data_IF_783797051295
#
_entry.id   IF_783797051295
#
_cell.length_a   1.000
_cell.length_b   1.000
_cell.length_c   1.000
_cell.angle_alpha   90.00
_cell.angle_beta   90.00
_cell.angle_gamma   90.00
#
_symmetry.space_group_name_H-M   'P 1'
#
loop_
_entity.id
_entity.type
_entity.pdbx_description
1 polymer ?
#
# COMPACT_ATOMS: atom_id res chain seq x y z
N UNK A 1 6.38 -5.70 5.26
CA UNK A 1 7.37 -4.82 6.34
C UNK A 1 7.22 -3.55 6.31
N UNK A 2 6.79 -2.79 6.96
CA UNK A 2 6.76 -1.24 7.04
C UNK A 2 8.03 -0.66 8.11
N UNK A 3 8.07 0.78 7.43
CA UNK A 3 9.08 1.50 8.19
C UNK A 3 8.53 2.03 8.97
N UNK A 4 8.51 3.11 9.62
CA UNK A 4 8.55 3.90 10.94
C UNK A 4 7.42 5.28 10.16
N UNK A 5 6.82 5.56 11.16
CA UNK A 5 5.52 6.43 10.51
C UNK A 5 4.98 6.39 9.28
N UNK A 6 4.14 4.92 9.36
CA UNK A 6 3.15 5.09 8.21
C UNK A 6 1.73 4.51 8.88
N UNK A 7 0.97 5.15 8.35
CA UNK A 7 -0.60 5.69 8.69
C UNK A 7 -1.33 4.11 8.08
N UNK A 8 -1.87 3.45 8.49
CA UNK A 8 -2.57 2.58 7.39
C UNK A 8 -4.12 2.72 7.82
N UNK A 9 -5.23 2.93 7.03
CA UNK A 9 -6.59 3.28 7.88
C UNK A 9 -7.29 2.26 7.35
N UNK A 10 -8.79 2.09 7.63
CA UNK A 10 -9.85 0.89 8.03
C UNK A 10 -9.42 0.01 6.36
N UNK A 11 -10.14 -0.97 6.20
CA UNK A 11 -9.65 -2.21 5.47
C UNK A 11 -8.91 -2.02 4.23
N UNK A 12 -7.81 -1.77 4.72
CA UNK A 12 -6.36 -1.52 4.08
C UNK A 12 -5.92 -3.05 4.42
N UNK A 13 -5.45 -4.22 2.92
CA UNK A 13 -4.75 -5.19 3.42
C UNK A 13 -3.50 -5.33 2.49
N UNK A 14 -2.33 -5.24 3.49
CA UNK A 14 -1.22 -5.18 3.05
C UNK A 14 -0.66 -6.67 3.01
N UNK A 15 -0.29 -7.30 1.81
CA UNK A 15 -0.20 -8.82 1.80
C UNK A 15 1.48 -8.80 2.14
N UNK A 16 1.70 -10.37 1.90
CA UNK A 16 3.20 -10.55 2.44
C UNK A 16 4.04 -10.35 1.60
N UNK A 17 5.43 -10.16 2.56
CA UNK A 17 6.45 -9.50 1.98
C UNK A 17 5.85 -7.68 1.37
N UNK A 18 5.06 -7.67 1.18
CA UNK A 18 4.74 -6.45 0.65
C UNK A 18 5.53 -4.79 2.00
N UNK A 19 6.73 -4.04 0.76
CA UNK A 19 6.99 -3.52 2.02
C UNK A 19 6.44 -1.80 2.07
N UNK A 20 6.61 -1.13 2.83
CA UNK A 20 5.95 0.52 2.57
C UNK A 20 7.02 1.26 3.18
N UNK A 21 7.63 2.30 2.64
CA UNK A 21 8.48 3.57 3.27
C UNK A 21 7.77 4.17 3.92
N UNK A 22 9.03 4.82 4.21
CA UNK A 22 8.45 6.07 5.47
C UNK A 22 7.60 6.83 5.27
N UNK A 23 7.17 7.37 6.15
CA UNK A 23 6.07 8.51 6.21
C UNK A 23 4.71 8.29 5.34
N UNK A 24 4.33 7.25 4.62
CA UNK A 24 3.77 7.00 3.73
C UNK A 24 2.02 7.06 4.52
N UNK A 25 1.12 7.03 3.91
CA UNK A 25 -0.47 7.24 4.41
C UNK A 25 -1.19 5.68 3.12
N UNK A 26 -1.30 4.92 3.88
CA UNK A 26 -2.40 3.71 3.02
C UNK A 26 -3.54 4.25 3.60
N UNK A 27 -4.23 4.97 2.59
CA UNK A 27 -5.80 4.79 2.65
C UNK A 27 -6.62 4.05 2.65
N UNK A 28 -7.64 4.26 3.03
CA UNK A 28 -8.98 3.10 3.41
C UNK A 28 -9.30 2.18 2.19
N UNK A 29 -9.53 0.86 2.39
CA UNK A 29 -10.44 0.01 0.82
C UNK A 29 -9.13 0.30 0.41
N UNK A 30 -7.62 0.06 0.76
CA UNK A 30 -6.49 -0.23 -0.30
C UNK A 30 -5.86 -1.92 -0.40
N UNK A 31 -5.19 -2.37 -1.15
CA UNK A 31 -4.41 -3.85 -1.43
C UNK A 31 -3.32 -3.71 -2.00
N UNK A 32 -2.17 -3.98 -1.11
CA UNK A 32 -1.18 -3.79 -1.75
C UNK A 32 -0.86 -5.21 -1.62
N UNK A 33 -0.63 -5.71 -2.96
CA UNK A 33 -0.07 -7.26 -3.41
C UNK A 33 0.98 -7.09 -2.88
N UNK A 34 1.24 -8.87 -2.64
CA UNK A 34 2.73 -9.08 -2.21
C UNK A 34 3.69 -9.10 -2.70
N UNK A 35 5.02 -8.45 -2.17
CA UNK A 35 6.05 -8.31 -2.39
C UNK A 35 6.25 -6.91 -3.56
N UNK A 36 5.01 -6.35 -3.48
CA UNK A 36 4.90 -4.58 -3.66
C UNK A 36 6.12 -4.02 -2.81
N UNK A 37 6.08 -2.76 -3.53
CA UNK A 37 7.34 -1.77 -2.70
C UNK A 37 6.65 0.06 -2.91
N UNK A 38 5.93 0.22 -1.80
CA UNK A 38 5.16 1.26 -2.02
C UNK A 38 5.90 2.66 -1.62
N UNK A 39 5.71 3.55 -2.46
CA UNK A 39 6.90 4.57 -2.03
C UNK A 39 6.21 5.98 -1.83
N UNK A 40 4.98 6.22 -2.35
CA UNK A 40 4.14 7.21 -1.80
C UNK A 40 3.18 6.54 -1.40
N UNK A 41 1.68 8.06 -1.18
CA UNK A 41 0.88 8.06 -0.55
C UNK A 41 -0.45 7.61 -1.47
N UNK A 42 -1.06 6.34 -0.84
CA UNK A 42 -2.06 5.43 -2.02
C UNK A 42 -3.14 6.26 -1.97
N UNK A 43 -4.62 5.96 -3.28
CA UNK A 43 -5.93 6.57 -3.41
C UNK A 43 -6.30 5.89 -2.89
N UNK A 44 -7.43 6.11 -1.80
CA UNK A 44 -8.26 4.54 -1.36
C UNK A 44 -9.32 4.08 -2.17
N UNK A 45 -9.42 2.75 -2.16
CA UNK A 45 -10.61 1.86 -3.31
C UNK A 45 -9.55 1.43 -4.36
N UNK A 46 -8.59 1.02 -3.99
CA UNK A 46 -7.39 0.87 -5.46
C UNK A 46 -6.64 -0.60 -4.79
N UNK A 47 -6.27 -1.11 -6.08
CA UNK A 47 -5.33 -2.28 -6.16
C UNK A 47 -4.23 -1.74 -6.26
N UNK A 48 -2.74 -1.94 -5.69
CA UNK A 48 -1.44 -1.45 -6.03
C UNK A 48 -0.71 -3.08 -5.89
N UNK A 49 0.35 -2.99 -7.29
CA UNK A 49 1.24 -3.79 -7.57
C UNK A 49 2.62 -3.65 -8.10
N UNK A 50 3.33 -3.74 -7.63
CA UNK A 50 5.03 -3.60 -8.00
C UNK A 50 5.82 -3.17 -7.25
N UNK A 51 6.96 -3.13 -8.12
CA UNK A 51 8.30 -2.20 -7.43
C UNK A 51 8.70 -1.34 -8.42
N UNK A 52 8.31 -0.27 -8.31
CA UNK A 52 7.94 0.31 -7.30
C UNK A 52 5.91 0.59 -7.56
N UNK A 53 5.32 -0.01 -6.62
CA UNK A 53 4.04 -0.25 -6.53
C UNK A 53 2.74 0.64 -7.53
N UNK A 54 2.70 0.27 -7.88
CA UNK A 54 1.29 1.59 -8.49
C UNK A 54 -0.17 1.24 -9.31
N UNK A 55 -0.85 2.00 -9.29
CA UNK A 55 -1.75 1.74 -9.61
C UNK A 55 -2.69 0.19 -10.17
N UNK A 56 -3.40 -0.24 -10.21
CA UNK A 56 -3.73 -1.26 -11.19
C UNK A 56 -5.28 -1.18 -11.61
N UNK A 57 -5.99 -1.12 -10.40
CA UNK A 57 -7.45 -1.46 -10.43
C UNK A 57 -8.10 -1.19 -9.33
N UNK A 58 -9.36 -0.63 -9.37
CA UNK A 58 -10.07 -0.39 -8.06
C UNK A 58 -10.78 -1.58 -7.23
N UNK A 59 -10.91 -1.19 -6.38
CA UNK A 59 -11.61 -2.11 -5.32
C UNK A 59 -12.86 -2.56 -5.59
#
# INVERSE_FOLDING_TARGET
VTAGNVTIKKYAHVHTHATIVNKIIINENIEIAAGSVVFKNTKKNNLYIGNPARLINKR
#
